data_IF_681880734388
#
_entry.id   IF_681880734388
#
_cell.length_a   1.000
_cell.length_b   1.000
_cell.length_c   1.000
_cell.angle_alpha   90.00
_cell.angle_beta   90.00
_cell.angle_gamma   90.00
#
_symmetry.space_group_name_H-M   'P 1'
#
loop_
_entity.id
_entity.type
_entity.pdbx_description
1 polymer ?
#
# COMPACT_ATOMS: atom_id res chain seq x y z
N UNK A 1 -24.14 10.07 25.22
CA UNK A 1 -23.95 8.83 24.66
C UNK A 1 -24.79 9.59 23.72
N UNK A 2 -25.37 9.38 22.23
CA UNK A 2 -25.67 10.18 21.22
C UNK A 2 -26.96 8.50 20.63
N UNK A 3 -28.08 8.65 20.73
CA UNK A 3 -28.93 7.65 20.37
C UNK A 3 -29.46 8.26 18.64
N UNK A 4 -29.57 7.50 17.68
CA UNK A 4 -30.06 7.67 16.68
C UNK A 4 -31.19 6.54 16.44
N UNK A 5 -32.09 7.04 15.43
CA UNK A 5 -33.25 6.06 14.60
C UNK A 5 -32.50 5.28 13.80
N UNK A 6 -32.82 3.82 13.44
CA UNK A 6 -32.86 3.09 12.45
C UNK A 6 -34.11 4.06 11.36
N UNK A 7 -33.39 3.95 10.26
CA UNK A 7 -35.06 4.47 9.17
C UNK A 7 -35.13 3.24 7.93
N UNK A 8 -35.98 3.36 7.35
CA UNK A 8 -35.98 2.74 6.19
C UNK A 8 -35.54 3.53 5.33
N UNK A 9 -35.27 2.44 3.96
CA UNK A 9 -34.41 2.66 3.03
C UNK A 9 -35.21 2.12 1.86
N UNK A 10 -35.68 2.28 1.20
CA UNK A 10 -36.62 1.35 0.18
C UNK A 10 -37.13 -0.06 1.06
N UNK A 11 -37.50 -1.27 0.55
CA UNK A 11 -38.14 -2.46 1.19
C UNK A 11 -37.24 -3.11 2.07
N UNK A 12 -36.04 -3.18 1.81
CA UNK A 12 -35.22 -4.27 2.38
C UNK A 12 -34.17 -3.47 3.10
N UNK A 13 -33.60 -2.35 2.99
CA UNK A 13 -32.46 -1.52 3.64
C UNK A 13 -33.23 -1.21 4.56
N UNK A 14 -32.42 -0.99 5.97
CA UNK A 14 -32.53 0.08 7.10
C UNK A 14 -30.99 0.88 7.11
N UNK A 15 -30.89 1.70 7.32
CA UNK A 15 -29.90 2.99 7.18
C UNK A 15 -30.42 3.99 8.91
N UNK A 16 -28.97 4.21 9.18
CA UNK A 16 -28.88 4.93 10.49
C UNK A 16 -28.30 6.55 10.11
N UNK A 17 -28.41 7.50 10.61
CA UNK A 17 -27.59 9.11 10.37
C UNK A 17 -26.10 9.11 11.01
N UNK A 18 -25.21 9.08 10.38
CA UNK A 18 -24.12 9.37 11.33
C UNK A 18 -23.78 10.84 12.06
N UNK A 19 -23.15 10.83 12.94
CA UNK A 19 -23.26 12.51 13.97
C UNK A 19 -22.55 13.04 12.93
N UNK A 20 -22.95 14.28 12.71
CA UNK A 20 -22.47 15.63 11.92
C UNK A 20 -21.21 15.80 12.59
N UNK A 21 -20.70 16.22 13.48
CA UNK A 21 -19.53 16.19 14.34
C UNK A 21 -18.27 15.24 13.50
N UNK A 22 -19.02 14.22 13.57
CA UNK A 22 -18.01 13.12 13.32
C UNK A 22 -17.80 12.92 11.82
N UNK A 23 -18.62 13.08 10.91
CA UNK A 23 -18.60 13.51 9.80
C UNK A 23 -17.81 14.90 9.25
N UNK A 24 -17.91 15.63 10.01
CA UNK A 24 -17.22 17.12 9.82
C UNK A 24 -15.59 16.71 10.02
N UNK A 25 -15.48 16.27 10.73
CA UNK A 25 -14.12 15.43 11.30
C UNK A 25 -13.00 14.88 10.55
N UNK A 26 -13.79 13.87 9.44
CA UNK A 26 -13.33 12.98 8.97
C UNK A 26 -13.62 13.65 7.32
N UNK A 27 -13.58 14.78 7.20
CA UNK A 27 -14.24 15.21 6.28
C UNK A 27 -14.96 14.34 5.18
N UNK A 28 -16.13 14.04 5.57
CA UNK A 28 -16.91 12.90 4.89
C UNK A 28 -18.16 14.03 4.11
N UNK A 29 -18.50 13.50 2.79
CA UNK A 29 -19.48 13.75 2.41
C UNK A 29 -20.09 13.10 1.49
N UNK A 30 -21.47 13.96 1.12
CA UNK A 30 -22.45 12.73 0.35
C UNK A 30 -21.21 11.58 -1.29
N UNK A 31 -22.06 10.61 -0.59
CA UNK A 31 -21.10 10.02 -1.87
C UNK A 31 -20.14 8.94 -1.37
N UNK A 32 -19.55 9.74 -0.19
CA UNK A 32 -18.24 8.72 0.21
C UNK A 32 -18.42 7.76 1.12
N UNK A 33 -17.56 6.67 1.18
CA UNK A 33 -18.01 4.95 1.33
C UNK A 33 -17.12 5.23 3.13
N UNK A 34 -18.19 4.53 3.43
CA UNK A 34 -17.44 4.67 5.01
C UNK A 34 -17.66 2.52 5.15
N UNK A 35 -16.64 2.51 6.12
CA UNK A 35 -16.37 1.01 6.01
C UNK A 35 -16.86 0.31 7.54
N UNK A 36 -17.77 -0.96 7.47
CA UNK A 36 -18.44 -0.84 9.04
C UNK A 36 -17.54 -2.63 9.10
N UNK A 37 -17.27 -2.25 10.51
CA UNK A 37 -17.07 -4.01 11.07
C UNK A 37 -18.08 -4.20 12.17
N UNK A 38 -18.43 -5.53 12.64
CA UNK A 38 -19.44 -5.85 13.57
C UNK A 38 -18.26 -6.89 14.57
N UNK A 39 -18.11 -6.31 15.66
CA UNK A 39 -17.95 -6.83 17.08
C UNK A 39 -17.83 -8.03 17.26
N UNK A 40 -17.20 -8.74 18.06
CA UNK A 40 -17.65 -10.25 18.81
C UNK A 40 -18.86 -10.28 19.80
N UNK A 41 -19.20 -8.73 19.89
CA UNK A 41 -20.07 -8.04 21.64
C UNK A 41 -21.17 -8.33 20.33
N UNK A 42 -21.25 -8.15 19.03
CA UNK A 42 -22.26 -7.45 18.29
C UNK A 42 -22.45 -6.17 18.16
N UNK A 43 -21.72 -5.62 18.30
CA UNK A 43 -21.54 -3.52 18.43
C UNK A 43 -20.87 -3.73 16.92
N UNK A 44 -21.19 -2.67 16.16
CA UNK A 44 -21.00 -1.95 14.78
C UNK A 44 -19.90 -0.68 15.98
N UNK A 45 -18.95 -0.84 14.31
CA UNK A 45 -17.50 -0.12 14.68
C UNK A 45 -17.83 0.57 12.97
N UNK A 46 -17.81 1.87 12.99
CA UNK A 46 -17.60 2.36 11.29
C UNK A 46 -16.43 3.60 11.56
N UNK A 47 -15.90 3.39 10.58
CA UNK A 47 -14.60 4.06 10.45
C UNK A 47 -14.85 4.71 8.73
N UNK A 48 -14.55 6.22 9.08
CA UNK A 48 -13.93 6.70 7.37
C UNK A 48 -13.50 5.68 6.70
N UNK A 49 -14.00 5.61 5.47
CA UNK A 49 -13.58 4.44 4.37
C UNK A 49 -11.95 4.86 4.12
N UNK A 50 -11.29 3.93 4.28
CA UNK A 50 -9.71 4.21 3.76
C UNK A 50 -9.45 5.49 2.78
N UNK A 51 -8.95 6.33 3.47
CA UNK A 51 -8.20 7.14 2.02
C UNK A 51 -7.45 5.95 1.26
N UNK A 52 -7.89 6.91 0.18
CA UNK A 52 -7.66 5.35 -1.13
C UNK A 52 -6.65 4.72 -0.57
N UNK A 53 -6.43 3.16 -0.29
CA UNK A 53 -5.68 2.26 -0.12
C UNK A 53 -4.40 2.83 -0.64
N UNK A 54 -3.58 3.67 0.37
CA UNK A 54 -2.01 4.27 0.01
C UNK A 54 -1.80 4.20 -1.42
N UNK A 55 -2.16 5.17 -1.93
CA UNK A 55 -1.60 4.87 -3.64
C UNK A 55 -0.69 4.21 -4.10
N UNK A 56 -0.59 3.14 -4.35
CA UNK A 56 0.99 2.18 -4.49
C UNK A 56 1.88 3.22 -4.89
N UNK A 57 2.58 3.38 -4.05
CA UNK A 57 3.53 4.67 -4.85
C UNK A 57 4.61 4.19 -5.77
N UNK A 58 4.39 4.41 -7.12
CA UNK A 58 4.86 3.57 -8.10
C UNK A 58 5.67 4.68 -8.61
N UNK A 59 7.48 3.72 -9.07
CA UNK A 59 8.14 4.54 -9.71
C UNK A 59 8.52 3.61 -10.73
N UNK A 60 9.42 4.08 -11.87
CA UNK A 60 10.11 3.70 -12.66
C UNK A 60 11.28 4.17 -12.68
N UNK A 61 12.26 3.26 -12.36
CA UNK A 61 14.29 3.79 -12.65
C UNK A 61 14.39 3.06 -14.19
N UNK A 62 15.32 4.33 -14.22
CA UNK A 62 15.86 3.78 -15.80
C UNK A 62 17.46 3.24 -15.43
N UNK A 63 17.66 2.32 -15.69
CA UNK A 63 19.39 1.86 -15.85
C UNK A 63 20.14 1.82 -16.70
N UNK A 64 20.90 2.31 -17.11
CA UNK A 64 21.97 2.10 -18.34
C UNK A 64 22.66 0.77 -17.85
N UNK A 65 23.30 0.43 -18.94
CA UNK A 65 24.40 -0.75 -19.50
C UNK A 65 25.56 -0.27 -18.40
N UNK A 66 25.93 1.01 -18.66
CA UNK A 66 27.38 1.20 -17.86
C UNK A 66 26.69 1.99 -16.63
N UNK A 67 26.00 1.87 -16.00
CA UNK A 67 25.58 2.25 -14.68
C UNK A 67 26.57 1.40 -13.79
N UNK A 68 26.50 2.19 -12.87
CA UNK A 68 28.09 1.27 -11.99
C UNK A 68 26.83 0.22 -10.86
N UNK A 69 26.94 -1.14 -10.62
CA UNK A 69 26.18 -1.75 -9.94
C UNK A 69 25.45 -1.26 -8.35
N UNK A 70 26.47 -0.54 -7.98
CA UNK A 70 25.84 0.33 -6.58
C UNK A 70 25.53 1.16 -6.68
N UNK A 71 25.24 2.20 -7.80
CA UNK A 71 24.28 3.44 -7.72
C UNK A 71 22.61 2.72 -8.19
N UNK A 72 22.73 1.85 -8.69
CA UNK A 72 21.40 0.73 -9.45
C UNK A 72 20.81 0.61 -7.82
N UNK A 73 21.81 -0.26 -6.95
CA UNK A 73 21.42 -0.50 -5.66
C UNK A 73 21.09 0.59 -4.57
N UNK A 74 21.82 1.79 -5.09
CA UNK A 74 21.45 2.70 -3.74
C UNK A 74 20.29 3.26 -4.38
N UNK A 75 20.03 3.41 -5.75
CA UNK A 75 18.75 4.01 -6.38
C UNK A 75 17.52 3.11 -5.55
N UNK A 76 17.39 2.51 -6.15
CA UNK A 76 16.55 1.04 -5.46
C UNK A 76 16.73 1.25 -3.81
N UNK A 77 17.47 1.14 -3.09
CA UNK A 77 17.15 1.41 -1.68
C UNK A 77 16.69 2.81 -1.32
N UNK A 78 16.76 4.01 -1.98
CA UNK A 78 16.36 5.09 -2.39
C UNK A 78 15.04 5.34 -2.44
N UNK A 79 14.37 4.43 -3.79
CA UNK A 79 13.11 4.19 -3.52
C UNK A 79 12.23 3.61 -2.27
N UNK A 80 12.78 2.36 -2.20
CA UNK A 80 12.36 1.69 -1.02
C UNK A 80 11.94 2.80 -0.03
N UNK A 81 12.93 3.47 0.79
CA UNK A 81 13.11 4.43 2.03
C UNK A 81 12.46 5.72 1.63
N UNK A 82 11.90 5.91 0.58
CA UNK A 82 10.81 6.68 0.42
C UNK A 82 9.26 6.64 0.13
N UNK A 83 9.45 5.21 1.03
CA UNK A 83 7.62 4.70 0.55
C UNK A 83 7.19 4.33 -0.65
N UNK A 84 7.66 3.96 -1.76
CA UNK A 84 7.67 3.32 -2.90
C UNK A 84 7.52 2.01 -2.89
N UNK A 85 6.41 1.97 -3.31
CA UNK A 85 5.94 0.41 -2.95
C UNK A 85 5.76 -1.00 -4.04
N UNK A 86 5.88 -0.01 -5.49
CA UNK A 86 6.03 -0.66 -7.02
C UNK A 86 7.45 -0.35 -7.54
N UNK A 87 8.27 -0.96 -7.29
CA UNK A 87 9.19 -0.10 -8.50
C UNK A 87 9.61 -0.83 -9.25
N UNK A 88 9.68 -0.59 -10.89
CA UNK A 88 9.89 -0.94 -11.96
C UNK A 88 11.13 -0.25 -12.13
N UNK A 89 12.15 -1.54 -12.41
CA UNK A 89 13.47 -1.00 -13.45
C UNK A 89 13.57 -1.15 -14.66
N UNK A 90 14.05 -0.77 -15.01
CA UNK A 90 14.07 -0.53 -17.06
C UNK A 90 15.28 -0.33 -17.55
N UNK A 91 15.60 -1.52 -17.66
CA UNK A 91 17.76 -1.50 -18.95
C UNK A 91 17.24 -0.65 -20.46
N UNK A 92 18.22 0.31 -19.64
CA UNK A 92 17.72 0.94 -21.84
C UNK A 92 18.29 -0.34 -23.36
N UNK A 93 19.11 -1.03 -22.20
CA UNK A 93 19.77 -2.66 -23.57
C UNK A 93 19.09 -3.79 -22.69
N UNK A 94 19.52 -4.24 -22.05
CA UNK A 94 19.60 -5.09 -21.12
C UNK A 94 20.33 -5.05 -19.76
N UNK A 95 19.60 -5.78 -18.80
CA UNK A 95 20.49 -6.01 -17.26
C UNK A 95 21.69 -6.77 -17.65
N UNK A 96 22.50 -6.22 -17.29
CA UNK A 96 24.23 -7.41 -17.13
C UNK A 96 24.01 -8.10 -15.73
N UNK A 97 24.58 -9.68 -15.83
CA UNK A 97 24.38 -10.62 -14.80
C UNK A 97 24.65 -10.05 -13.43
N UNK A 98 25.80 -9.34 -13.70
CA UNK A 98 25.93 -8.56 -12.27
C UNK A 98 25.38 -7.85 -11.58
N UNK A 99 24.34 -6.90 -12.56
CA UNK A 99 23.31 -5.86 -11.80
C UNK A 99 21.95 -6.76 -11.60
N UNK A 100 21.76 -8.18 -12.55
CA UNK A 100 21.07 -8.62 -12.17
C UNK A 100 20.68 -9.01 -10.76
N UNK A 101 22.02 -9.91 -10.26
CA UNK A 101 23.01 -10.61 -9.23
C UNK A 101 22.56 -9.55 -8.07
N UNK A 102 23.14 -8.15 -8.50
CA UNK A 102 22.69 -7.50 -6.83
C UNK A 102 21.70 -6.72 -7.05
N UNK A 103 20.56 -6.70 -7.58
CA UNK A 103 19.34 -6.22 -7.62
C UNK A 103 18.42 -7.30 -6.90
N UNK A 104 18.64 -9.02 -7.27
CA UNK A 104 17.90 -9.38 -6.43
C UNK A 104 18.38 -9.86 -4.81
N UNK A 105 20.00 -9.77 -4.42
CA UNK A 105 20.77 -9.63 -3.50
C UNK A 105 19.86 -8.69 -2.68
N UNK A 106 19.54 -7.38 -3.34
CA UNK A 106 19.00 -5.85 -2.61
C UNK A 106 17.96 -6.27 -1.96
N UNK A 107 16.79 -6.84 -3.38
CA UNK A 107 15.28 -7.00 -2.81
C UNK A 107 15.22 -8.07 -1.65
N UNK A 108 16.12 -9.08 -1.69
CA UNK A 108 15.86 -10.03 -0.27
C UNK A 108 16.42 -9.39 0.68
N UNK A 109 16.73 -8.38 0.68
CA UNK A 109 17.45 -7.71 2.14
C UNK A 109 16.61 -6.78 2.72
N UNK A 110 15.58 -6.28 1.55
CA UNK A 110 14.06 -5.11 2.03
C UNK A 110 13.49 -5.81 1.97
N UNK A 111 12.84 -6.97 1.94
CA UNK A 111 11.71 -7.79 2.07
C UNK A 111 11.08 -7.77 0.94
N UNK A 112 11.24 -7.31 -0.42
CA UNK A 112 10.63 -7.00 -1.13
C UNK A 112 10.04 -8.36 -2.39
N UNK A 113 9.78 -8.39 -3.04
CA UNK A 113 9.21 -9.68 -4.29
C UNK A 113 9.79 -8.86 -5.65
N UNK A 114 10.50 -9.56 -6.34
CA UNK A 114 10.18 -9.81 -7.86
C UNK A 114 9.03 -10.50 -8.55
N UNK A 115 8.08 -9.94 -8.88
CA UNK A 115 6.79 -9.97 -8.89
C UNK A 115 7.20 -10.66 -10.94
N UNK A 116 7.46 -9.69 -12.15
CA UNK A 116 8.29 -10.02 -13.24
C UNK A 116 9.59 -9.60 -13.65
N UNK A 117 10.26 -10.27 -14.38
CA UNK A 117 11.58 -10.20 -14.75
C UNK A 117 11.86 -10.72 -16.43
N UNK A 118 11.99 -9.84 -17.27
CA UNK A 118 12.91 -10.43 -18.18
C UNK A 118 14.24 -9.56 -18.26
N UNK A 119 14.72 -9.65 -19.21
CA UNK A 119 16.30 -9.16 -19.83
C UNK A 119 16.05 -7.58 -20.09
N UNK A 120 15.37 -7.34 -20.25
CA UNK A 120 14.87 -5.68 -19.99
C UNK A 120 14.46 -4.81 -18.46
N UNK A 121 13.23 -5.64 -18.11
CA UNK A 121 12.73 -5.23 -16.74
C UNK A 121 12.55 -6.08 -16.09
N UNK A 122 12.21 -5.56 -14.82
CA UNK A 122 12.15 -5.98 -13.04
C UNK A 122 10.96 -5.22 -12.44
N UNK A 123 9.72 -6.10 -12.24
CA UNK A 123 8.86 -5.30 -11.23
C UNK A 123 8.97 -5.68 -9.90
N UNK A 124 9.01 -5.03 -8.84
CA UNK A 124 9.49 -5.12 -7.21
C UNK A 124 8.12 -4.52 -6.59
N UNK A 125 8.20 -5.30 -5.76
CA UNK A 125 6.72 -4.70 -5.10
C UNK A 125 7.13 -4.96 -3.52
N UNK A 126 6.43 -4.15 -2.79
CA UNK A 126 6.80 -4.19 -1.12
C UNK A 126 5.65 -5.77 -0.80
N UNK A 127 6.16 -6.67 0.14
CA UNK A 127 5.42 -7.78 0.91
C UNK A 127 4.71 -7.14 2.03
N UNK A 128 5.23 -5.57 2.36
CA UNK A 128 4.42 -5.26 4.08
C UNK A 128 3.33 -3.95 3.30
N UNK A 129 2.32 -4.55 4.01
CA UNK A 129 1.10 -3.60 4.06
C UNK A 129 1.73 -2.88 5.22
N UNK A 130 2.58 -2.06 5.32
CA UNK A 130 3.01 -0.87 6.39
C UNK A 130 1.57 -1.20 7.40
N UNK A 131 0.56 -1.04 7.07
CA UNK A 131 -0.72 -1.33 7.97
C UNK A 131 -1.22 -2.24 8.48
N UNK A 132 -0.54 -3.23 8.50
CA UNK A 132 -0.76 -4.56 9.51
C UNK A 132 0.72 -4.81 9.93
N UNK A 133 1.66 -4.15 10.03
CA UNK A 133 2.53 -4.59 10.66
C UNK A 133 2.68 -4.18 12.15
N UNK A 134 1.82 -5.16 12.47
CA UNK A 134 1.75 -5.03 14.41
C UNK A 134 3.35 -5.88 15.02
N UNK A 135 3.66 -4.68 16.19
CA UNK A 135 4.91 -4.74 16.67
C UNK A 135 4.55 -5.83 17.49
N UNK A 136 3.97 -6.31 18.04
CA UNK A 136 3.31 -7.51 19.08
C UNK A 136 4.05 -8.76 17.96
N UNK A 137 4.43 -9.33 16.92
CA UNK A 137 4.79 -9.86 16.01
C UNK A 137 6.64 -9.97 16.19
N UNK A 138 7.40 -8.77 16.34
CA UNK A 138 8.55 -8.80 16.65
C UNK A 138 9.30 -8.97 17.86
N UNK A 139 8.61 -9.54 19.03
CA UNK A 139 9.12 -9.68 20.54
C UNK A 139 8.67 -11.25 20.69
N UNK A 140 9.68 -12.10 19.96
CA UNK A 140 9.60 -13.79 20.69
C UNK A 140 11.26 -13.81 21.19
#
# INVERSE_FOLDING_TARGET
MEQRRIMALGRSSLVVSLPKYWTQLNELKQGDVVSIAVNRDRSLIIFPGKKKEKEVEKITLHVGEGDKVFQVIRSLIACYLNGYSDIKLVSSKFFRATQQKAIRDAVKKLYMRIMEADAKQMRIITLIDESKASIETGIK
#
